data_IF_113509486443
#
_entry.id   IF_113509486443
#
_cell.length_a   1.000
_cell.length_b   1.000
_cell.length_c   1.000
_cell.angle_alpha   90.00
_cell.angle_beta   90.00
_cell.angle_gamma   90.00
#
_symmetry.space_group_name_H-M   'P 1'
#
loop_
_entity.id
_entity.type
_entity.pdbx_description
1 polymer ?
#
# COMPACT_ATOMS: atom_id res chain seq x y z
N UNK A 1 20.75 -16.10 5.10
CA UNK A 1 20.23 -15.37 6.06
C UNK A 1 19.34 -14.63 5.76
N UNK A 2 18.49 -14.36 6.67
CA UNK A 2 16.58 -14.05 6.66
C UNK A 2 17.28 -12.47 7.58
N UNK A 3 17.02 -11.26 6.20
CA UNK A 3 16.65 -10.10 7.76
C UNK A 3 15.57 -10.03 7.63
N UNK A 4 14.89 -10.05 8.43
CA UNK A 4 13.67 -9.84 9.43
C UNK A 4 13.90 -8.22 9.50
N UNK A 5 13.23 -7.25 8.78
CA UNK A 5 12.85 -5.84 8.58
C UNK A 5 11.56 -6.12 9.61
N UNK A 6 11.75 -5.62 11.34
CA UNK A 6 11.22 -5.36 12.01
C UNK A 6 10.26 -4.05 11.93
N UNK A 7 8.52 -4.13 10.92
CA UNK A 7 8.12 -3.16 10.76
C UNK A 7 7.03 -2.40 11.78
N UNK A 8 8.15 -1.56 12.09
CA UNK A 8 7.23 -0.94 13.67
C UNK A 8 6.62 0.97 12.68
N UNK A 9 5.19 -0.57 12.25
CA UNK A 9 3.53 0.33 11.99
C UNK A 9 3.01 1.14 12.84
N UNK A 10 3.13 0.95 14.50
CA UNK A 10 2.77 2.36 15.25
C UNK A 10 3.39 3.82 14.84
N UNK A 11 5.14 3.75 14.49
CA UNK A 11 5.86 4.82 13.77
C UNK A 11 5.72 5.45 12.17
N UNK A 12 4.71 4.74 11.68
CA UNK A 12 4.53 4.76 10.37
C UNK A 12 3.10 5.87 10.57
N UNK A 13 3.85 7.46 10.32
CA UNK A 13 2.90 8.12 10.30
C UNK A 13 3.08 9.15 9.22
N UNK A 14 3.90 9.09 8.61
CA UNK A 14 4.13 9.42 7.25
C UNK A 14 2.77 10.03 6.07
N UNK A 15 2.89 11.14 5.75
CA UNK A 15 1.47 11.54 5.32
C UNK A 15 1.85 11.26 3.36
N UNK A 16 0.90 11.44 2.70
CA UNK A 16 1.21 11.25 1.31
C UNK A 16 2.47 11.89 0.74
N UNK A 17 2.70 13.01 0.99
CA UNK A 17 3.70 14.00 0.42
C UNK A 17 5.04 13.66 1.38
N UNK A 18 5.19 12.69 2.13
CA UNK A 18 6.06 12.28 3.28
C UNK A 18 7.10 10.72 2.70
N UNK A 19 6.33 10.73 1.46
CA UNK A 19 6.89 9.30 0.93
C UNK A 19 8.02 9.75 0.38
N UNK A 20 8.71 8.86 0.51
CA UNK A 20 10.25 9.02 -0.49
C UNK A 20 10.74 8.03 -1.32
N UNK A 21 10.17 6.75 -0.68
CA UNK A 21 10.92 5.88 -1.48
C UNK A 21 9.40 4.95 -2.02
N UNK A 22 9.74 3.72 -2.37
CA UNK A 22 8.63 2.52 -2.28
C UNK A 22 8.75 1.83 -1.43
N UNK A 23 9.25 1.51 -0.32
CA UNK A 23 9.41 1.01 0.84
C UNK A 23 7.47 1.55 1.69
N UNK A 24 8.62 3.29 1.47
CA UNK A 24 7.19 3.69 2.47
C UNK A 24 5.64 4.48 1.65
N UNK A 25 5.57 3.64 0.60
CA UNK A 25 4.40 4.12 -0.37
C UNK A 25 3.83 2.10 -0.26
N UNK A 26 4.77 1.41 0.16
CA UNK A 26 3.54 -0.14 0.08
C UNK A 26 3.63 -0.05 1.68
N UNK A 27 4.30 0.21 2.51
CA UNK A 27 3.50 0.89 4.04
C UNK A 27 2.25 1.50 4.30
N UNK A 28 2.38 2.64 3.10
CA UNK A 28 1.33 3.66 3.54
C UNK A 28 -0.14 2.84 2.59
N UNK A 29 0.03 2.10 1.46
CA UNK A 29 -0.90 1.61 1.11
C UNK A 29 -1.40 0.33 1.79
N UNK A 30 -0.70 -0.26 2.45
CA UNK A 30 -1.39 -1.40 3.72
C UNK A 30 -1.56 -0.59 4.47
N UNK A 31 -1.62 -0.18 4.55
CA UNK A 31 -2.00 0.87 6.23
C UNK A 31 -3.44 1.11 6.04
N UNK A 32 -3.80 2.19 4.54
CA UNK A 32 -4.87 2.70 4.25
C UNK A 32 -5.15 2.28 3.22
N UNK A 33 -4.97 1.02 3.21
CA UNK A 33 -6.18 -0.23 2.17
C UNK A 33 -7.16 -0.08 1.71
N UNK A 34 -7.71 -0.33 3.20
CA UNK A 34 -9.30 -0.19 3.25
C UNK A 34 -10.05 1.32 3.34
N UNK A 35 -8.99 2.30 3.18
CA UNK A 35 -9.60 3.84 2.75
C UNK A 35 -9.44 4.18 1.63
N UNK A 36 -8.34 3.29 0.81
CA UNK A 36 -7.96 3.90 -0.65
C UNK A 36 -9.29 3.77 -1.66
N UNK A 37 -10.17 4.90 -1.31
CA UNK A 37 -10.94 5.42 -2.68
C UNK A 37 -10.69 5.57 -3.80
N UNK A 38 -9.69 6.91 -3.97
CA UNK A 38 -8.87 7.47 -4.34
C UNK A 38 -7.37 7.08 -4.09
N UNK A 39 -6.96 6.23 -5.59
CA UNK A 39 -5.11 6.70 -5.62
C UNK A 39 -4.35 8.09 -5.29
N UNK A 40 -4.00 7.96 -4.76
CA UNK A 40 -3.26 9.48 -4.93
C UNK A 40 -1.77 9.25 -5.77
N UNK A 41 -1.91 10.53 -6.53
CA UNK A 41 -0.84 10.82 -7.92
C UNK A 41 0.49 10.14 -7.37
N UNK A 42 1.04 10.33 -6.32
CA UNK A 42 2.22 10.13 -5.78
C UNK A 42 2.46 7.94 -5.98
N UNK A 43 1.26 7.63 -5.71
CA UNK A 43 0.98 6.35 -5.73
C UNK A 43 0.55 5.29 -7.45
N UNK A 44 0.24 6.39 -8.51
CA UNK A 44 -0.38 5.50 -9.46
C UNK A 44 1.02 5.36 -10.32
N UNK A 45 1.87 4.48 -9.64
CA UNK A 45 2.71 3.51 -10.26
C UNK A 45 2.58 2.47 -10.99
N UNK A 46 2.51 2.18 -12.02
CA UNK A 46 2.14 0.64 -12.98
C UNK A 46 2.14 -0.48 -11.81
N UNK A 47 3.12 -0.60 -11.14
CA UNK A 47 3.62 -1.50 -10.53
C UNK A 47 2.39 -1.71 -8.90
N UNK A 48 1.86 -0.47 -8.12
CA UNK A 48 1.00 -0.18 -7.37
C UNK A 48 -0.71 -0.66 -8.00
N UNK A 49 -0.81 -0.04 -9.35
CA UNK A 49 -2.17 -0.15 -10.24
C UNK A 49 -2.51 -1.44 -9.97
N UNK A 50 -1.57 -2.01 -10.20
CA UNK A 50 -1.27 -3.40 -10.71
C UNK A 50 -1.69 -4.45 -9.53
N UNK A 51 -1.63 -4.08 -7.84
CA UNK A 51 -1.48 -4.47 -6.99
C UNK A 51 -2.56 -4.63 -6.11
N UNK A 52 -3.39 -2.72 -6.48
CA UNK A 52 -4.53 -2.73 -6.37
C UNK A 52 -5.59 -3.45 -7.03
N UNK A 53 -5.39 -3.59 -8.18
CA UNK A 53 -6.67 -4.38 -9.07
C UNK A 53 -6.56 -6.05 -9.06
N UNK A 54 -5.55 -6.29 -8.03
CA UNK A 54 -5.12 -7.80 -8.27
C UNK A 54 -5.93 -7.58 -6.60
N UNK A 55 -5.71 -6.60 -5.74
CA UNK A 55 -6.60 -6.60 -4.47
C UNK A 55 -8.50 -6.46 -4.23
N UNK A 56 -8.93 -5.94 -5.54
CA UNK A 56 -9.85 -5.39 -5.55
C UNK A 56 -10.72 -6.84 -6.34
N UNK A 57 -10.03 -7.78 -7.40
CA UNK A 57 -10.19 -9.00 -8.12
C UNK A 57 -10.15 -10.14 -6.58
N UNK A 58 -9.42 -9.85 -5.93
CA UNK A 58 -9.36 -10.69 -4.54
C UNK A 58 -10.93 -10.88 -3.18
N UNK A 59 -11.40 -9.61 -3.36
CA UNK A 59 -11.98 -8.94 -2.71
C UNK A 59 -13.23 -9.22 -2.93
N UNK A 60 -13.44 -9.40 -4.13
CA UNK A 60 -14.81 -9.64 -5.05
C UNK A 60 -15.27 -11.16 -4.89
N UNK A 61 -13.95 -12.10 -5.28
CA UNK A 61 -14.07 -13.50 -5.58
C UNK A 61 -14.44 -14.07 -4.17
N UNK A 62 -14.07 -13.05 -2.69
CA UNK A 62 -14.59 -13.73 -1.02
C UNK A 62 -16.10 -13.58 -1.34
N UNK A 63 -16.80 -12.85 -1.97
CA UNK A 63 -18.48 -12.90 -2.21
C UNK A 63 -19.28 -13.21 -3.10
N UNK A 64 -18.77 -14.50 -3.54
CA UNK A 64 -19.27 -15.37 -4.60
C UNK A 64 -18.64 -16.78 -3.96
#
# INVERSE_FOLDING_TARGET
KLQFIYLEMPNFNKSIDELDNDFDKWLYVLKHLADLDMIPEKLKTKIFMQAIKSAEIVILNKFV
#
